data_IF_778475775553
#
_entry.id   IF_778475775553
#
_cell.length_a   1.000
_cell.length_b   1.000
_cell.length_c   1.000
_cell.angle_alpha   90.00
_cell.angle_beta   90.00
_cell.angle_gamma   90.00
#
_symmetry.space_group_name_H-M   'P 1'
#
loop_
_entity.id
_entity.type
_entity.pdbx_description
1 polymer ?
#
# COMPACT_ATOMS: atom_id res chain seq x y z
N UNK A 1 -4.53 17.21 -16.41
CA UNK A 1 -3.42 15.80 -16.47
C UNK A 1 -4.09 15.10 -15.45
N UNK A 2 -3.86 13.71 -15.56
CA UNK A 2 -4.52 12.68 -14.36
C UNK A 2 -3.93 12.31 -13.14
N UNK A 3 -4.22 12.99 -12.26
CA UNK A 3 -3.47 12.52 -10.90
C UNK A 3 -4.08 10.97 -10.28
N UNK A 4 -2.95 10.61 -10.07
CA UNK A 4 -3.40 9.19 -9.02
C UNK A 4 -2.29 9.60 -7.41
N UNK A 5 -3.33 9.46 -6.70
CA UNK A 5 -2.83 9.32 -5.20
C UNK A 5 -2.55 7.97 -4.93
N UNK A 6 -1.29 7.43 -4.50
CA UNK A 6 -1.01 6.11 -4.01
C UNK A 6 -0.97 6.59 -2.62
N UNK A 7 -1.75 5.59 -1.50
CA UNK A 7 -1.43 6.00 0.13
C UNK A 7 -1.34 4.62 0.70
N UNK A 8 -0.75 4.90 1.89
CA UNK A 8 -0.46 4.36 2.63
C UNK A 8 0.32 3.26 1.68
N UNK A 9 1.77 3.89 0.68
CA UNK A 9 2.79 2.98 0.62
C UNK A 9 3.95 2.71 1.84
N UNK A 10 4.09 1.81 1.69
CA UNK A 10 5.14 1.27 3.05
C UNK A 10 6.59 1.07 2.13
N UNK A 11 7.74 0.90 3.01
CA UNK A 11 8.83 1.28 2.69
C UNK A 11 10.08 0.79 3.76
N UNK A 12 11.43 0.57 3.33
CA UNK A 12 12.28 -0.45 4.04
C UNK A 12 12.11 -1.71 4.63
N UNK A 13 11.38 -1.88 3.76
CA UNK A 13 11.01 -3.74 3.95
C UNK A 13 11.08 -4.06 2.48
N UNK A 14 12.04 -4.90 1.91
CA UNK A 14 12.32 -5.37 0.10
C UNK A 14 11.00 -6.02 -0.35
N UNK A 15 10.04 -6.66 0.27
CA UNK A 15 8.86 -6.97 0.03
C UNK A 15 7.99 -6.11 -0.49
N UNK A 16 7.44 -4.93 0.47
CA UNK A 16 6.93 -3.75 0.35
C UNK A 16 7.15 -3.31 -0.76
N UNK A 17 8.75 -2.69 -0.78
CA UNK A 17 9.12 -1.95 -1.88
C UNK A 17 8.99 -2.72 -3.24
N UNK A 18 9.19 -3.99 -3.30
CA UNK A 18 9.02 -4.53 -4.60
C UNK A 18 7.68 -4.72 -5.03
N UNK A 19 6.49 -4.43 -3.91
CA UNK A 19 5.34 -4.82 -4.08
C UNK A 19 5.22 -3.20 -4.75
N UNK A 20 5.29 -1.97 -4.01
CA UNK A 20 5.20 -0.80 -4.31
C UNK A 20 5.96 -0.30 -5.99
N UNK A 21 7.26 -0.69 -6.18
CA UNK A 21 7.65 -0.49 -6.99
C UNK A 21 6.90 -1.06 -8.49
N UNK A 22 7.15 -2.33 -8.31
CA UNK A 22 5.99 -3.04 -9.43
C UNK A 22 4.78 -2.66 -9.69
N UNK A 23 3.80 -2.22 -9.15
CA UNK A 23 2.58 -1.48 -8.77
C UNK A 23 2.62 -0.09 -9.75
N UNK A 24 3.97 0.54 -9.13
CA UNK A 24 4.08 2.20 -9.94
C UNK A 24 4.51 1.54 -11.11
N UNK A 25 5.51 0.84 -11.99
CA UNK A 25 5.64 0.15 -12.92
C UNK A 25 4.12 0.42 -13.67
N UNK A 26 3.09 -0.60 -13.17
CA UNK A 26 2.35 -1.02 -13.92
C UNK A 26 1.32 0.11 -13.88
N UNK A 27 1.36 1.06 -13.33
CA UNK A 27 0.30 2.46 -12.85
C UNK A 27 0.95 2.95 -14.46
N UNK A 28 2.24 3.43 -14.73
CA UNK A 28 3.00 4.27 -15.43
C UNK A 28 2.49 3.66 -16.55
N UNK A 29 2.77 2.29 -16.84
CA UNK A 29 2.79 1.55 -18.36
C UNK A 29 1.13 1.91 -18.56
N UNK A 30 0.03 1.56 -17.90
CA UNK A 30 -1.28 1.95 -18.48
C UNK A 30 -1.93 3.28 -18.50
N UNK A 31 -0.99 4.13 -17.64
CA UNK A 31 -1.27 5.64 -17.59
C UNK A 31 0.08 6.36 -17.72
N UNK A 32 0.70 6.66 -18.81
CA UNK A 32 2.17 7.08 -18.93
C UNK A 32 2.16 8.64 -18.78
N UNK A 33 0.56 9.02 -18.83
CA UNK A 33 0.63 10.38 -18.67
C UNK A 33 0.79 11.18 -17.39
N UNK A 34 0.13 9.96 -16.76
CA UNK A 34 -0.32 10.38 -15.04
C UNK A 34 0.57 11.06 -14.26
N UNK A 35 0.01 12.16 -13.45
CA UNK A 35 0.77 12.29 -11.82
C UNK A 35 0.96 11.08 -11.25
N UNK A 36 2.30 10.71 -10.57
CA UNK A 36 1.53 9.54 -9.20
C UNK A 36 2.24 10.19 -8.14
N UNK A 37 1.85 10.41 -7.12
CA UNK A 37 1.77 11.07 -6.32
C UNK A 37 1.73 10.01 -5.00
N UNK A 38 2.79 9.72 -4.24
CA UNK A 38 3.03 8.43 -3.18
C UNK A 38 3.19 9.31 -1.44
N UNK A 39 2.04 9.19 -0.64
CA UNK A 39 1.83 9.09 0.53
C UNK A 39 2.39 7.95 1.44
N UNK A 40 3.03 7.97 2.33
CA UNK A 40 3.69 6.81 2.87
C UNK A 40 3.12 6.50 4.55
N UNK A 41 3.21 5.41 4.81
CA UNK A 41 3.04 5.02 5.87
C UNK A 41 4.22 4.54 6.75
N UNK A 42 4.53 5.76 7.15
CA UNK A 42 6.58 5.63 7.88
C UNK A 42 6.04 5.86 9.54
N UNK A 43 6.61 4.79 10.29
CA UNK A 43 6.11 4.81 11.80
C UNK A 43 7.11 5.42 12.41
N UNK A 44 8.62 6.16 11.45
CA UNK A 44 9.35 6.79 12.46
C UNK A 44 9.34 7.92 11.84
N UNK A 45 10.45 8.87 12.21
CA UNK A 45 11.19 10.22 11.85
C UNK A 45 11.11 10.67 10.58
N UNK A 46 10.83 12.00 10.42
CA UNK A 46 10.61 12.24 8.52
C UNK A 46 12.26 12.41 8.56
N UNK A 47 13.59 12.81 9.62
CA UNK A 47 14.70 12.73 8.75
C UNK A 47 15.13 10.91 8.98
N UNK A 48 14.94 9.84 8.96
CA UNK A 48 15.08 8.61 8.78
C UNK A 48 14.15 7.97 7.21
N UNK A 49 13.24 9.07 6.37
CA UNK A 49 12.57 8.43 5.71
C UNK A 49 13.55 8.36 4.01
N UNK A 50 12.85 6.92 3.67
CA UNK A 50 13.42 6.57 2.10
C UNK A 50 12.53 6.24 1.88
N UNK A 51 12.08 6.64 0.18
CA UNK A 51 11.17 5.95 -0.28
C UNK A 51 11.42 4.66 -1.25
N UNK A 52 9.87 4.56 -1.79
CA UNK A 52 10.65 3.43 -2.68
C UNK A 52 11.49 3.25 -3.98
N UNK A 53 12.24 2.95 -4.09
CA UNK A 53 13.53 2.87 -4.97
C UNK A 53 12.58 2.64 -6.62
N UNK A 54 11.70 3.86 -6.79
CA UNK A 54 11.38 4.14 -8.19
C UNK A 54 11.16 5.60 -8.22
N UNK A 55 11.74 5.57 -9.50
CA UNK A 55 12.24 7.67 -9.90
C UNK A 55 11.53 7.16 -11.57
N UNK A 56 10.43 7.77 -11.89
CA UNK A 56 9.96 8.48 -13.19
C UNK A 56 9.57 9.86 -13.20
N UNK A 57 9.54 10.34 -14.33
CA UNK A 57 9.25 11.48 -14.58
C UNK A 57 7.45 11.36 -13.73
N UNK A 58 6.72 12.95 -13.26
CA UNK A 58 5.70 12.93 -12.82
C UNK A 58 5.29 11.89 -11.74
N UNK A 59 6.52 11.80 -11.03
CA UNK A 59 6.47 10.27 -9.62
C UNK A 59 6.92 11.67 -8.67
N UNK A 60 6.05 11.70 -7.69
CA UNK A 60 6.03 12.47 -6.41
C UNK A 60 6.03 11.63 -5.33
N UNK A 61 6.81 11.95 -4.11
CA UNK A 61 7.19 11.25 -3.39
C UNK A 61 7.21 12.28 -1.68
N UNK A 62 6.36 12.36 -0.94
CA UNK A 62 5.55 13.50 -0.22
C UNK A 62 5.70 13.19 1.08
N UNK A 63 7.31 12.95 1.51
CA UNK A 63 8.15 12.69 3.26
C UNK A 63 7.51 13.98 3.69
N UNK A 64 7.04 15.10 3.65
CA UNK A 64 5.99 15.75 4.33
C UNK A 64 4.93 15.66 4.78
N UNK A 65 4.25 14.54 4.28
CA UNK A 65 2.61 14.17 4.95
C UNK A 65 2.65 12.88 5.14
N UNK A 66 3.56 12.89 6.35
CA UNK A 66 3.62 12.02 7.36
C UNK A 66 2.98 12.25 8.57
N UNK A 67 1.97 11.48 8.70
CA UNK A 67 0.85 11.70 9.64
C UNK A 67 1.33 11.26 11.13
N UNK A 68 1.76 11.91 11.90
CA UNK A 68 2.38 11.57 13.55
C UNK A 68 1.16 11.52 14.49
N UNK A 69 1.60 10.90 15.99
CA UNK A 69 0.15 11.31 16.91
C UNK A 69 0.12 12.48 17.19
N UNK A 70 0.50 13.16 16.73
CA UNK A 70 1.04 14.98 17.09
C UNK A 70 -0.48 15.72 16.29
N UNK A 71 -0.29 14.91 15.03
CA UNK A 71 -1.74 15.49 14.25
C UNK A 71 -3.05 14.89 14.89
N UNK A 72 -2.75 14.07 15.64
CA UNK A 72 -4.67 13.41 16.29
C UNK A 72 -5.18 14.48 16.37
N UNK A 73 -5.27 15.35 16.89
CA UNK A 73 -6.24 16.38 16.87
C UNK A 73 -6.77 17.14 15.85
N UNK A 74 -5.95 17.14 14.95
CA UNK A 74 -6.70 17.62 13.73
C UNK A 74 -6.76 16.46 12.82
N UNK A 75 -6.95 15.63 12.81
CA UNK A 75 -7.46 14.29 12.78
C UNK A 75 -8.78 14.46 12.71
N UNK A 76 -9.44 14.49 14.39
CA UNK A 76 -10.09 14.23 15.05
C UNK A 76 -11.41 15.58 14.51
N UNK A 77 -11.02 16.29 14.62
CA UNK A 77 -10.92 18.11 14.31
C UNK A 77 -11.79 17.71 12.43
N UNK A 78 -10.54 17.17 11.67
CA UNK A 78 -11.21 16.95 10.24
C UNK A 78 -12.74 15.99 10.17
N UNK A 79 -12.15 14.83 11.14
CA UNK A 79 -13.90 14.13 10.85
C UNK A 79 -14.89 14.94 11.74
N UNK A 80 -14.57 15.83 12.62
CA UNK A 80 -15.96 16.32 13.03
C UNK A 80 -16.29 17.15 11.92
N UNK A 81 -15.57 18.11 11.11
CA UNK A 81 -15.91 18.94 10.01
C UNK A 81 -17.18 17.97 9.38
N UNK A 82 -17.32 16.75 9.12
CA UNK A 82 -18.06 15.88 7.84
C UNK A 82 -19.60 16.20 8.62
N UNK A 83 -19.20 15.91 9.95
CA UNK A 83 -20.67 15.69 10.98
C UNK A 83 -21.27 17.25 11.27
N UNK A 84 -20.51 18.18 11.56
CA UNK A 84 -20.76 19.51 11.60
C UNK A 84 -20.38 20.82 11.64
N UNK A 85 -20.23 20.85 10.23
CA UNK A 85 -20.02 21.66 9.08
C UNK A 85 -19.68 23.12 9.34
N UNK A 86 -21.05 23.55 10.35
CA UNK A 86 -21.18 24.81 10.88
C UNK A 86 -20.64 25.12 11.95
N UNK A 87 -20.41 24.01 13.23
CA UNK A 87 -19.63 24.35 14.06
C UNK A 87 -18.28 24.13 14.13
N UNK A 88 -17.31 23.63 13.37
CA UNK A 88 -16.25 23.28 13.55
C UNK A 88 -15.61 23.55 12.10
N UNK A 89 -14.33 24.24 12.21
CA UNK A 89 -13.54 24.92 10.72
C UNK A 89 -12.32 24.10 10.89
N UNK A 90 -11.60 23.27 10.17
CA UNK A 90 -10.65 22.82 9.81
C UNK A 90 -9.65 23.77 9.93
N UNK A 91 -8.16 23.30 10.52
CA UNK A 91 -7.10 24.68 10.76
C UNK A 91 -6.09 24.37 9.32
N UNK A 92 -5.88 25.64 8.71
CA UNK A 92 -5.07 25.50 7.56
C UNK A 92 -3.84 25.26 7.62
N UNK A 93 -2.92 24.57 7.39
CA UNK A 93 -1.63 24.46 7.25
C UNK A 93 -0.96 23.62 8.07
N UNK A 94 -1.95 22.05 8.28
CA UNK A 94 -1.15 21.14 9.03
C UNK A 94 -1.06 20.00 7.90
N UNK A 95 -0.50 18.87 8.46
CA UNK A 95 -0.08 18.06 7.76
C UNK A 95 -1.52 16.95 7.32
N UNK A 96 -2.68 17.54 8.35
CA UNK A 96 -4.27 16.84 7.80
C UNK A 96 -4.55 17.05 6.76
N UNK A 97 -4.01 19.10 7.28
CA UNK A 97 -5.30 19.45 5.61
C UNK A 97 -4.26 19.21 4.65
N UNK A 98 -2.92 19.46 4.43
CA UNK A 98 -1.94 18.89 3.32
C UNK A 98 -2.58 17.74 2.31
N UNK A 99 -2.91 16.49 3.25
CA UNK A 99 -3.33 15.34 2.98
C UNK A 99 -4.47 15.23 2.25
N UNK A 100 -5.91 15.95 2.77
CA UNK A 100 -7.22 16.53 2.51
C UNK A 100 -7.11 16.86 0.82
N UNK A 101 -6.28 17.88 1.12
CA UNK A 101 -6.52 18.74 -0.14
C UNK A 101 -6.28 18.27 -1.44
N UNK A 102 -4.61 17.28 -1.11
CA UNK A 102 -4.07 16.49 -1.86
C UNK A 102 -4.76 15.03 -2.56
N UNK A 103 -5.83 14.45 -1.30
CA UNK A 103 -7.08 13.84 -1.83
C UNK A 103 -7.71 14.28 -2.84
N UNK A 104 -8.82 15.95 -2.25
CA UNK A 104 -9.30 16.42 -2.96
C UNK A 104 -8.95 16.68 -4.44
N UNK A 105 -7.64 16.86 -4.56
CA UNK A 105 -6.71 17.52 -5.87
C UNK A 105 -6.88 15.85 -6.74
N UNK A 106 -6.30 14.63 -6.19
CA UNK A 106 -5.97 13.61 -7.09
C UNK A 106 -7.82 13.17 -8.02
N UNK A 107 -7.51 12.78 -9.11
CA UNK A 107 -8.56 12.07 -9.82
C UNK A 107 -8.68 10.68 -9.05
N UNK A 108 -8.00 9.59 -8.82
CA UNK A 108 -7.88 8.42 -8.36
C UNK A 108 -7.21 8.14 -7.10
N UNK A 109 -7.45 7.23 -5.79
CA UNK A 109 -6.75 7.30 -4.69
C UNK A 109 -6.94 5.86 -4.96
N UNK A 110 -5.67 5.45 -4.78
CA UNK A 110 -4.96 3.71 -4.35
C UNK A 110 -4.23 3.64 -3.00
N UNK A 111 -4.58 2.52 -2.73
CA UNK A 111 -4.41 1.95 -1.54
C UNK A 111 -3.16 1.06 -1.78
N UNK A 112 -1.66 1.37 -1.67
CA UNK A 112 -0.86 0.58 -2.25
C UNK A 112 -0.93 -0.86 -1.81
N UNK A 113 -0.52 -1.60 -2.56
CA UNK A 113 -0.28 -3.24 -1.57
C UNK A 113 0.49 -3.27 -0.69
N UNK A 114 -0.16 -4.48 0.44
CA UNK A 114 0.72 -4.74 1.83
C UNK A 114 0.00 -5.20 2.62
N UNK A 115 0.74 -5.81 3.95
CA UNK A 115 0.40 -6.25 4.91
C UNK A 115 -1.23 -6.41 5.45
N UNK A 116 -1.49 -7.12 6.63
CA UNK A 116 -2.95 -7.08 7.29
C UNK A 116 -2.46 -5.82 8.31
N UNK A 117 -2.51 -4.49 7.60
CA UNK A 117 -2.64 -3.26 8.09
C UNK A 117 -4.11 -2.93 8.51
N UNK A 118 -4.72 -3.23 7.69
CA UNK A 118 -6.21 -3.48 7.82
C UNK A 118 -6.33 -4.95 7.62
N UNK A 119 -6.58 -4.93 9.06
CA UNK A 119 -6.64 -6.56 10.08
C UNK A 119 -5.59 -6.21 11.60
N UNK A 120 -4.85 -7.30 11.70
CA UNK A 120 -4.42 -7.92 12.82
C UNK A 120 -4.03 -7.25 13.10
N UNK A 121 -3.07 -5.84 12.72
CA UNK A 121 -2.11 -4.91 13.06
C UNK A 121 -2.54 -3.51 13.28
N UNK A 122 -4.39 -3.44 13.36
CA UNK A 122 -4.84 -2.22 13.86
C UNK A 122 -4.39 -1.08 13.68
N UNK A 123 -3.47 -0.62 12.22
CA UNK A 123 -3.09 0.40 11.79
C UNK A 123 -4.45 1.33 11.42
N UNK A 124 -4.32 2.17 12.62
CA UNK A 124 -5.60 3.28 12.31
C UNK A 124 -4.95 4.53 11.94
N UNK A 125 -3.60 4.83 10.81
CA UNK A 125 -3.30 5.64 10.52
C UNK A 125 -3.36 5.27 9.60
N UNK A 126 -3.16 3.84 8.79
CA UNK A 126 -3.59 3.43 7.77
C UNK A 126 -5.26 3.41 7.60
N UNK A 127 -6.01 3.20 8.16
CA UNK A 127 -7.07 2.97 8.11
C UNK A 127 -7.67 4.75 8.27
N UNK A 128 -7.71 5.81 8.96
CA UNK A 128 -7.82 7.20 8.62
C UNK A 128 -7.53 7.69 7.25
N UNK A 129 -6.31 7.30 6.74
CA UNK A 129 -6.09 7.90 5.49
C UNK A 129 -7.03 7.25 4.11
N UNK A 130 -7.43 5.96 4.56
CA UNK A 130 -8.92 5.66 3.33
C UNK A 130 -9.76 5.91 3.73
N UNK A 131 -10.13 6.46 5.13
CA UNK A 131 -11.45 6.84 5.73
C UNK A 131 -11.46 8.50 4.90
N UNK A 132 -10.33 9.48 4.91
CA UNK A 132 -10.25 10.28 4.34
C UNK A 132 -10.90 11.01 3.11
N UNK A 133 -10.29 9.54 2.26
CA UNK A 133 -10.69 9.49 0.83
C UNK A 133 -12.15 8.94 0.57
N UNK A 134 -12.42 8.18 1.38
CA UNK A 134 -14.40 7.89 1.20
C UNK A 134 -14.59 9.20 1.49
N UNK A 135 -14.48 9.83 2.98
CA UNK A 135 -15.05 11.20 3.45
C UNK A 135 -15.45 12.41 2.25
N UNK A 136 -13.90 12.43 1.36
CA UNK A 136 -13.99 13.24 0.64
C UNK A 136 -14.56 12.43 -1.06
N UNK A 137 -15.28 11.51 -0.98
CA UNK A 137 -16.11 10.94 -2.21
C UNK A 137 -14.90 10.56 -3.02
N UNK A 138 -13.91 10.11 -2.94
CA UNK A 138 -13.04 9.44 -3.79
C UNK A 138 -13.83 7.73 -3.31
N UNK A 139 -13.08 7.25 -4.41
CA UNK A 139 -13.55 5.51 -4.25
C UNK A 139 -12.51 4.82 -4.47
N UNK A 140 -11.59 4.64 -3.05
CA UNK A 140 -10.27 3.78 -3.05
C UNK A 140 -9.93 2.82 -3.88
N UNK A 141 -8.78 2.41 -4.40
CA UNK A 141 -8.88 0.96 -5.18
C UNK A 141 -7.84 0.49 -3.83
N UNK A 142 -8.04 -0.44 -3.55
CA UNK A 142 -7.56 -1.64 -2.78
C UNK A 142 -6.48 -2.36 -3.93
N UNK A 143 -5.03 -1.94 -4.23
CA UNK A 143 -4.28 -2.86 -4.99
C UNK A 143 -3.60 -4.44 -4.35
N UNK A 144 -5.12 -5.16 -3.82
CA UNK A 144 -3.91 -6.23 -3.47
C UNK A 144 -3.25 -6.98 -2.45
N UNK A 145 -4.33 -6.34 -1.46
CA UNK A 145 -3.82 -6.01 0.00
C UNK A 145 -4.24 -7.73 0.62
N UNK A 146 -3.55 -7.58 1.40
CA UNK A 146 -3.77 -8.57 3.12
C UNK A 146 -4.70 -7.95 3.47
N UNK A 147 -6.36 -8.36 4.18
CA UNK A 147 -7.04 -8.04 5.02
C UNK A 147 -7.56 -8.69 5.99
N UNK A 148 -7.97 -7.73 7.10
CA UNK A 148 -8.13 -8.79 7.99
C UNK A 148 -9.54 -8.62 9.27
N UNK A 149 -10.02 -9.41 9.59
CA UNK A 149 -10.16 -9.35 11.44
C UNK A 149 -9.54 -8.54 11.80
N UNK A 150 -9.79 -7.24 12.72
CA UNK A 150 -8.74 -7.01 14.09
C UNK A 150 -8.68 -7.10 14.99
N UNK A 151 -10.22 -7.47 15.20
CA UNK A 151 -10.58 -8.17 17.10
C UNK A 151 -10.78 -6.76 17.88
N UNK A 152 -10.64 -5.89 17.36
CA UNK A 152 -10.99 -3.88 17.71
C UNK A 152 -12.68 -3.88 17.19
N UNK A 153 -13.49 -4.09 17.96
CA UNK A 153 -14.94 -3.67 17.30
C UNK A 153 -14.92 -1.60 16.76
N UNK A 154 -14.35 -1.12 16.72
CA UNK A 154 -14.38 -0.02 16.50
C UNK A 154 -13.83 0.22 15.08
N UNK A 155 -12.80 0.01 15.13
CA UNK A 155 -11.49 -0.65 14.24
C UNK A 155 -12.37 -1.48 13.03
N UNK A 156 -12.62 -2.44 13.42
CA UNK A 156 -13.65 -2.77 12.42
C UNK A 156 -15.23 -2.80 11.90
N UNK A 157 -15.83 -1.73 12.24
CA UNK A 157 -16.76 -1.10 12.29
C UNK A 157 -16.27 -0.11 11.08
N UNK A 158 -15.19 1.21 11.24
CA UNK A 158 -14.77 1.67 9.95
C UNK A 158 -14.16 0.95 9.05
N UNK A 159 -13.22 0.63 9.25
CA UNK A 159 -13.02 -0.96 7.87
C UNK A 159 -13.78 -1.62 7.04
N UNK A 160 -15.28 -1.87 7.46
CA UNK A 160 -16.42 -2.37 7.55
C UNK A 160 -16.77 -1.19 6.32
N UNK A 161 -16.92 0.07 6.88
CA UNK A 161 -17.43 1.50 6.53
C UNK A 161 -16.76 1.65 5.04
N UNK A 162 -15.37 2.03 5.15
CA UNK A 162 -14.50 2.11 3.91
C UNK A 162 -14.35 1.16 2.95
N UNK A 163 -14.47 -0.14 3.14
CA UNK A 163 -14.36 -0.99 2.47
C UNK A 163 -15.82 -1.27 1.39
N UNK A 164 -16.92 -1.11 2.07
CA UNK A 164 -18.05 -1.07 0.99
C UNK A 164 -18.13 -0.13 0.32
N UNK A 165 -17.58 0.67 0.35
CA UNK A 165 -17.04 2.47 -0.72
C UNK A 165 -15.99 2.28 -1.38
N UNK A 166 -15.46 1.46 -1.56
CA UNK A 166 -13.66 0.97 -1.93
C UNK A 166 -14.07 -0.23 -3.10
N UNK A 167 -13.22 -0.11 -4.25
CA UNK A 167 -12.71 -0.99 -5.25
C UNK A 167 -11.69 -2.18 -4.29
N UNK A 168 -12.23 -3.50 -4.22
CA UNK A 168 -11.44 -4.26 -3.21
C UNK A 168 -10.73 -5.41 -4.32
N UNK A 169 -9.32 -4.96 -4.44
CA UNK A 169 -8.78 -6.52 -4.97
C UNK A 169 -7.85 -6.94 -3.50
N UNK A 170 -8.02 -8.13 -3.14
CA UNK A 170 -7.10 -9.13 -2.62
C UNK A 170 -6.13 -9.99 -3.22
N UNK A 171 -4.76 -10.62 -2.42
CA UNK A 171 -3.99 -11.45 -2.68
C UNK A 171 -4.12 -12.82 -2.71
N UNK A 172 -4.93 -13.14 -1.47
CA UNK A 172 -5.08 -14.76 -1.13
C UNK A 172 -6.57 -14.79 -0.72
N UNK A 173 -6.94 -15.90 -0.27
CA UNK A 173 -7.82 -17.13 0.07
C UNK A 173 -8.87 -16.16 1.26
N UNK A 174 -7.95 -16.13 2.28
CA UNK A 174 -8.92 -16.06 3.63
C UNK A 174 -8.86 -14.59 3.72
N UNK A 175 -8.49 -13.62 2.92
CA UNK A 175 -8.87 -11.89 2.53
C UNK A 175 -10.19 -11.98 2.29
N UNK A 176 -10.54 -12.70 0.89
CA UNK A 176 -11.36 -13.12 -0.59
C UNK A 176 -12.47 -13.68 0.69
N UNK A 177 -12.21 -14.36 1.27
CA UNK A 177 -13.08 -15.65 2.32
C UNK A 177 -14.11 -14.64 3.41
N UNK A 178 -13.24 -13.67 3.94
CA UNK A 178 -14.03 -13.04 5.30
C UNK A 178 -14.17 -11.74 4.29
N UNK A 179 -14.22 -11.30 3.51
CA UNK A 179 -14.81 -10.12 2.60
C UNK A 179 -16.33 -10.34 2.30
N UNK A 180 -16.26 -11.37 1.46
CA UNK A 180 -17.64 -12.28 1.52
C UNK A 180 -18.45 -12.80 2.68
N UNK A 181 -17.74 -12.63 3.66
CA UNK A 181 -18.77 -13.19 4.79
C UNK A 181 -19.18 -11.85 5.20
N UNK A 182 -18.29 -10.48 4.81
CA UNK A 182 -19.23 -9.03 5.33
C UNK A 182 -20.08 -8.63 3.95
N UNK A 183 -20.33 -9.39 2.98
CA UNK A 183 -21.14 -8.82 2.08
C UNK A 183 -20.22 -8.23 1.63
N UNK A 184 -19.29 -7.53 1.36
CA UNK A 184 -17.90 -6.82 0.30
C UNK A 184 -17.76 -7.03 -0.98
N UNK A 185 -18.08 -6.97 -1.93
CA UNK A 185 -17.24 -7.50 -3.25
C UNK A 185 -15.91 -7.28 -3.21
N UNK A 186 -15.55 -8.32 -3.70
CA UNK A 186 -13.84 -7.97 -4.14
C UNK A 186 -13.56 -9.07 -4.89
N UNK A 187 -12.33 -8.54 -5.69
CA UNK A 187 -11.49 -9.41 -6.49
C UNK A 187 -10.10 -10.49 -6.09
N UNK A 188 -10.24 -11.31 -6.15
CA UNK A 188 -8.79 -12.10 -5.32
C UNK A 188 -7.87 -12.16 -7.07
N UNK A 189 -6.71 -11.81 -6.87
CA UNK A 189 -5.83 -11.95 -7.59
C UNK A 189 -4.22 -11.90 -7.18
N UNK A 190 -2.93 -12.25 -7.94
CA UNK A 190 -1.89 -12.75 -6.69
C UNK A 190 -1.26 -11.14 -6.46
N UNK A 191 -0.03 -11.61 -5.79
CA UNK A 191 0.80 -10.39 -5.17
C UNK A 191 1.39 -9.94 -6.12
N UNK A 192 1.40 -8.39 -5.84
CA UNK A 192 2.09 -7.84 -6.86
C UNK A 192 3.38 -7.78 -7.11
N UNK A 193 4.13 -7.92 -5.64
CA UNK A 193 5.40 -8.03 -5.90
C UNK A 193 5.76 -9.22 -7.04
N UNK A 194 5.31 -9.81 -7.66
CA UNK A 194 5.52 -11.47 -8.16
C UNK A 194 5.13 -10.33 -9.92
N UNK A 195 4.87 -9.45 -9.98
CA UNK A 195 4.40 -9.06 -11.35
C UNK A 195 5.80 -7.72 -11.85
N UNK A 196 6.55 -7.77 -10.37
CA UNK A 196 7.96 -6.85 -10.81
C UNK A 196 8.65 -8.14 -11.45
N UNK A 197 8.58 -7.77 -12.88
CA UNK A 197 9.85 -8.21 -13.85
C UNK A 197 11.02 -8.37 -13.32
N UNK A 198 11.69 -9.10 -13.27
CA UNK A 198 13.22 -9.28 -13.35
C UNK A 198 13.48 -8.92 -14.98
N UNK A 199 13.98 -7.93 -15.22
CA UNK A 199 14.79 -7.50 -16.70
C UNK A 199 15.79 -7.97 -16.39
N UNK A 200 15.55 -9.55 -16.79
CA UNK A 200 17.35 -10.10 -17.17
C UNK A 200 18.19 -9.86 -17.80
N UNK A 201 18.09 -8.30 -18.83
CA UNK A 201 19.08 -7.37 -19.20
C UNK A 201 19.86 -6.60 -18.29
N UNK A 202 19.38 -6.42 -17.08
CA UNK A 202 19.99 -5.27 -15.98
C UNK A 202 20.46 -5.93 -15.37
N UNK A 203 20.31 -7.65 -15.67
CA UNK A 203 22.00 -8.49 -14.27
C UNK A 203 22.90 -8.47 -15.55
N UNK A 204 24.50 -8.37 -14.76
CA UNK A 204 25.50 -8.43 -15.45
C UNK A 204 25.62 -9.92 -16.00
N UNK A 205 26.11 -10.19 -16.93
CA UNK A 205 26.68 -11.42 -17.41
C UNK A 205 26.90 -12.71 -16.66
N UNK A 206 27.95 -12.30 -15.33
CA UNK A 206 28.51 -12.88 -14.80
C UNK A 206 27.27 -13.26 -13.65
N UNK A 207 25.97 -12.65 -13.05
CA UNK A 207 24.49 -12.73 -12.25
C UNK A 207 23.72 -13.65 -13.20
N UNK A 208 23.71 -13.38 -14.41
CA UNK A 208 22.88 -14.14 -15.91
C UNK A 208 23.66 -16.07 -15.83
N UNK A 209 24.90 -15.90 -15.57
CA UNK A 209 25.25 -16.99 -15.64
C UNK A 209 25.64 -17.71 -13.96
N UNK A 210 25.42 -16.84 -12.95
CA UNK A 210 25.32 -17.79 -11.82
C UNK A 210 23.86 -18.35 -11.19
N UNK A 211 22.41 -17.41 -12.10
CA UNK A 211 21.48 -18.14 -11.75
C UNK A 211 20.81 -19.08 -12.70
N UNK A 212 21.61 -19.54 -13.82
CA UNK A 212 21.26 -20.45 -14.13
C UNK A 212 19.95 -20.51 -15.26
N UNK A 213 19.50 -20.06 -15.46
CA UNK A 213 18.48 -19.84 -15.74
C UNK A 213 18.09 -19.65 -17.43
N UNK A 214 18.64 -20.97 -18.17
CA UNK A 214 17.91 -20.87 -19.94
C UNK A 214 16.12 -20.47 -20.11
N UNK A 215 16.33 -18.91 -20.68
CA UNK A 215 15.28 -18.33 -20.55
C UNK A 215 14.09 -19.41 -21.40
N UNK A 216 14.04 -19.89 -22.07
CA UNK A 216 13.40 -20.85 -23.04
C UNK A 216 12.21 -21.57 -22.22
N UNK A 217 12.64 -22.00 -20.99
CA UNK A 217 12.06 -22.99 -20.22
C UNK A 217 10.94 -22.31 -18.70
N UNK A 218 9.77 -22.28 -19.37
CA UNK A 218 8.64 -21.71 -18.28
C UNK A 218 9.14 -22.20 -16.66
N UNK A 219 9.42 -20.74 -16.33
CA UNK A 219 9.99 -21.26 -14.85
C UNK A 219 9.18 -20.82 -13.82
N UNK A 220 8.92 -21.27 -12.47
CA UNK A 220 8.37 -21.05 -11.34
C UNK A 220 9.17 -20.81 -10.43
N UNK A 221 8.91 -19.78 -9.94
CA UNK A 221 9.93 -18.70 -8.69
C UNK A 221 9.28 -19.78 -7.13
N UNK A 222 9.52 -20.29 -7.20
CA UNK A 222 9.38 -20.71 -5.57
C UNK A 222 10.24 -20.07 -4.28
N UNK A 223 9.42 -19.08 -3.47
CA UNK A 223 10.24 -18.71 -2.47
C UNK A 223 9.35 -19.00 -0.84
N UNK A 224 10.53 -19.96 -0.30
CA UNK A 224 10.52 -21.17 0.58
C UNK A 224 10.21 -20.04 1.97
N UNK A 225 8.67 -19.89 2.16
CA UNK A 225 8.37 -19.21 3.46
C UNK A 225 9.26 -19.69 4.75
N UNK A 226 9.51 -20.63 4.85
CA UNK A 226 10.05 -20.95 5.74
C UNK A 226 11.39 -22.06 5.27
N UNK A 227 12.23 -20.88 4.75
CA UNK A 227 13.80 -22.43 4.31
C UNK A 227 14.21 -23.14 5.54
N UNK A 228 14.00 -22.68 6.63
CA UNK A 228 14.88 -23.71 8.02
C UNK A 228 13.91 -24.76 8.10
N UNK A 229 12.48 -25.18 7.60
CA UNK A 229 12.20 -26.22 7.75
C UNK A 229 11.52 -26.80 6.33
N UNK A 230 12.36 -26.96 5.11
CA UNK A 230 11.97 -27.36 3.59
C UNK A 230 12.99 -27.66 3.29
N UNK A 231 14.57 -27.55 3.35
CA UNK A 231 15.49 -27.82 3.08
C UNK A 231 16.39 -28.83 3.65
N UNK A 232 16.49 -29.79 3.85
CA UNK A 232 17.30 -30.99 5.08
C UNK A 232 19.26 -30.39 5.62
N UNK A 233 19.33 -29.99 4.62
CA UNK A 233 20.90 -29.28 4.91
C UNK A 233 20.94 -27.60 5.49
N UNK A 234 19.68 -27.22 5.70
CA UNK A 234 19.89 -25.71 6.69
C UNK A 234 20.11 -26.00 7.61
N UNK A 235 20.35 -26.31 8.86
CA UNK A 235 20.32 -27.00 10.02
C UNK A 235 21.89 -27.48 9.42
N UNK A 236 22.39 -27.90 8.35
CA UNK A 236 23.61 -28.15 8.53
C UNK A 236 24.94 -27.17 7.77
N UNK A 237 24.02 -26.03 7.07
CA UNK A 237 25.06 -25.12 6.36
C UNK A 237 24.71 -23.79 7.67
N UNK A 238 25.61 -24.28 8.72
CA UNK A 238 25.71 -22.72 9.38
C UNK A 238 26.22 -21.35 8.70
N UNK A 239 25.49 -20.60 8.09
CA UNK A 239 26.10 -19.47 7.61
C UNK A 239 25.20 -18.72 8.77
N UNK A 240 26.74 -18.26 9.49
CA UNK A 240 26.94 -17.30 9.91
C UNK A 240 26.78 -16.11 9.45
#
# INVERSE_FOLDING_TARGET
MLKILVINQHTANFGDDAAGVAMAIQLHQQFPDAELHFVYNWPWGKDQFLPIPYKQDKTFHHNEIIIQKTDLLDAIRYVSTKFLPILIKNRPQTTISAYVNLVKESDFVIVSPGGSNIGIYQDWICLFRVLVAVLEKKRPVFHLNSLGKSCNLVFDIITKFVLKRSQVFVREKKSHEMLNKWGIYNVRGVDTALSLSATVKDLSKDEQKAINLDIDEESIVFIPTRIGSWHPLYNKMNLE
#
